data_IF_011433035008
#
_entry.id   IF_011433035008
#
_cell.length_a   1.000
_cell.length_b   1.000
_cell.length_c   1.000
_cell.angle_alpha   90.00
_cell.angle_beta   90.00
_cell.angle_gamma   90.00
#
_symmetry.space_group_name_H-M   'P 1'
#
loop_
_entity.id
_entity.type
_entity.pdbx_description
1 polymer ?
#
# COMPACT_ATOMS: atom_id res chain seq x y z
N UNK A 1 -7.34 30.24 7.46
CA UNK A 1 -6.34 29.35 6.09
C UNK A 1 -7.07 28.65 5.34
N UNK A 2 -7.05 28.50 4.08
CA UNK A 2 -7.32 27.26 3.00
C UNK A 2 -6.79 26.18 3.31
N UNK A 3 -7.65 24.93 3.09
CA UNK A 3 -7.09 23.18 3.20
C UNK A 3 -5.43 23.37 2.71
N UNK A 4 -4.69 22.74 3.47
CA UNK A 4 -3.38 22.44 2.75
C UNK A 4 -2.99 20.67 2.37
N UNK A 5 -2.84 20.24 1.48
CA UNK A 5 -2.23 19.00 1.36
C UNK A 5 -0.73 18.69 0.71
N UNK A 6 0.28 18.10 1.71
CA UNK A 6 1.69 17.75 1.13
C UNK A 6 1.40 16.15 -0.04
N UNK A 7 1.82 16.02 -1.00
CA UNK A 7 1.71 14.76 -1.40
C UNK A 7 3.34 14.13 -2.14
N UNK A 8 4.31 13.39 -0.99
CA UNK A 8 5.24 13.27 -1.21
C UNK A 8 5.18 12.10 -1.92
N UNK A 9 6.33 12.25 -3.00
CA UNK A 9 6.24 11.21 -4.39
C UNK A 9 5.03 11.84 -5.54
N UNK A 10 5.22 13.16 -5.48
CA UNK A 10 4.11 14.01 -6.33
C UNK A 10 4.18 13.80 -7.72
N UNK A 11 5.03 13.29 -7.90
CA UNK A 11 5.62 12.89 -9.71
C UNK A 11 5.18 11.45 -10.04
N UNK A 12 4.60 10.75 -8.77
CA UNK A 12 3.99 9.41 -9.58
C UNK A 12 2.59 9.56 -10.68
N UNK A 13 2.93 8.23 -11.36
CA UNK A 13 2.35 7.91 -12.57
C UNK A 13 0.48 8.23 -11.71
N UNK A 14 0.26 7.82 -10.31
CA UNK A 14 -0.86 7.94 -9.90
C UNK A 14 -1.77 9.04 -9.54
N UNK A 15 -0.89 10.13 -9.43
CA UNK A 15 -1.29 11.33 -9.07
C UNK A 15 -2.10 12.05 -9.46
N UNK A 16 -3.09 11.79 -10.77
CA UNK A 16 -3.68 12.13 -11.23
C UNK A 16 -5.07 11.71 -11.05
N UNK A 17 -5.17 10.52 -10.51
CA UNK A 17 -5.87 9.12 -9.86
C UNK A 17 -6.58 10.04 -8.34
N UNK A 18 -5.44 10.55 -7.32
CA UNK A 18 -5.48 11.48 -6.02
C UNK A 18 -6.18 12.68 -6.69
N UNK A 19 -5.72 13.44 -7.63
CA UNK A 19 -6.44 14.67 -7.92
C UNK A 19 -7.86 14.55 -8.49
N UNK A 20 -8.41 13.62 -9.13
CA UNK A 20 -9.66 13.20 -9.64
C UNK A 20 -10.38 13.04 -8.20
N UNK A 21 -9.89 12.06 -7.02
CA UNK A 21 -10.73 11.80 -5.97
C UNK A 21 -11.01 13.05 -4.94
N UNK A 22 -9.63 13.88 -5.09
CA UNK A 22 -10.06 15.40 -4.50
C UNK A 22 -11.41 16.36 -5.10
N UNK A 23 -11.41 16.11 -6.76
CA UNK A 23 -12.10 16.93 -7.42
C UNK A 23 -13.59 16.02 -7.01
N UNK A 24 -13.50 14.74 -6.99
CA UNK A 24 -14.78 14.35 -7.26
C UNK A 24 -15.47 14.37 -5.37
N UNK A 25 -14.40 15.23 -4.69
CA UNK A 25 -15.13 15.53 -3.25
C UNK A 25 -14.73 16.52 -2.38
N UNK A 26 -14.94 17.75 -3.31
CA UNK A 26 -14.58 19.04 -3.51
C UNK A 26 -15.46 19.60 -2.30
N UNK A 27 -16.80 19.02 -1.95
CA UNK A 27 -17.98 19.73 -1.17
C UNK A 27 -17.59 19.10 -0.03
N UNK A 28 -17.13 17.97 0.33
CA UNK A 28 -16.79 17.37 1.44
C UNK A 28 -15.16 17.65 1.69
N UNK A 29 -14.26 18.16 0.89
CA UNK A 29 -12.92 18.35 1.44
C UNK A 29 -12.52 19.31 0.49
N UNK A 30 -12.55 20.82 0.74
CA UNK A 30 -12.32 22.07 0.11
C UNK A 30 -10.98 22.32 -0.12
N UNK A 31 -10.13 21.57 -1.22
CA UNK A 31 -8.50 21.54 -0.71
C UNK A 31 -8.22 23.36 -1.63
N UNK A 32 -7.74 23.98 -0.89
CA UNK A 32 -6.99 25.54 -1.63
C UNK A 32 -5.34 25.03 -2.42
N UNK A 33 -4.64 24.53 -1.63
CA UNK A 33 -3.62 23.84 -2.25
C UNK A 33 -2.77 22.66 -2.05
N UNK A 34 -2.58 21.91 -3.47
CA UNK A 34 -2.04 20.96 -3.36
C UNK A 34 -0.78 20.91 -3.50
N UNK A 35 0.49 20.75 -2.62
CA UNK A 35 1.77 21.03 -2.80
C UNK A 35 2.24 19.17 -3.71
N UNK A 36 2.79 19.17 -4.67
CA UNK A 36 3.51 17.96 -5.19
C UNK A 36 4.82 17.85 -5.27
N UNK A 37 5.41 17.26 -4.38
CA UNK A 37 6.47 16.98 -3.40
C UNK A 37 7.48 15.55 -4.17
N UNK A 38 8.50 16.14 -5.10
CA UNK A 38 9.54 15.11 -5.21
C UNK A 38 10.95 15.26 -5.23
N UNK A 39 11.89 14.46 -5.52
CA UNK A 39 13.40 14.64 -5.46
C UNK A 39 13.99 15.16 -6.69
N UNK A 40 15.11 15.51 -6.85
CA UNK A 40 15.35 16.17 -8.08
C UNK A 40 15.48 15.14 -9.06
N UNK A 41 15.65 14.11 -9.05
CA UNK A 41 15.45 12.61 -9.95
C UNK A 41 14.09 12.64 -10.76
N UNK A 42 13.41 13.36 -9.87
CA UNK A 42 11.62 13.34 -10.40
C UNK A 42 11.52 14.20 -10.67
N UNK A 43 11.86 15.22 -11.15
CA UNK A 43 11.97 16.30 -11.13
C UNK A 43 10.77 17.25 -12.85
N UNK A 44 11.27 16.21 -13.68
CA UNK A 44 10.22 15.83 -14.89
C UNK A 44 9.12 15.34 -14.73
N UNK A 45 8.87 14.24 -13.79
CA UNK A 45 7.90 13.75 -13.92
C UNK A 45 7.03 14.47 -12.92
N UNK A 46 7.29 15.03 -12.09
CA UNK A 46 6.15 16.12 -11.15
C UNK A 46 5.61 17.16 -12.08
N UNK A 47 6.40 17.98 -12.41
CA UNK A 47 6.33 18.73 -13.39
C UNK A 47 5.02 18.67 -14.39
N UNK A 48 5.38 17.48 -14.99
CA UNK A 48 4.69 16.92 -16.03
C UNK A 48 3.13 16.30 -15.51
N UNK A 49 2.82 16.13 -14.36
CA UNK A 49 1.50 15.74 -13.51
C UNK A 49 1.32 16.32 -12.99
N UNK A 50 2.37 17.59 -12.25
CA UNK A 50 1.42 18.90 -11.95
C UNK A 50 1.04 20.21 -12.74
N UNK A 51 1.17 19.87 -13.93
CA UNK A 51 1.02 20.42 -14.77
C UNK A 51 -0.51 20.11 -15.33
N UNK A 52 -0.59 18.53 -15.26
CA UNK A 52 -1.70 18.10 -15.78
C UNK A 52 -2.83 17.90 -14.67
N UNK A 53 -2.00 17.94 -13.22
CA UNK A 53 -3.09 18.35 -12.11
C UNK A 53 -3.73 19.69 -12.10
N UNK A 54 -3.24 20.80 -12.35
CA UNK A 54 -3.49 21.99 -12.78
C UNK A 54 -5.03 22.32 -13.55
N UNK A 55 -4.67 21.27 -14.45
CA UNK A 55 -5.83 21.35 -15.64
C UNK A 55 -6.95 20.69 -15.33
N UNK A 56 -6.83 19.50 -14.59
CA UNK A 56 -7.78 18.92 -13.92
C UNK A 56 -8.88 19.81 -13.08
N UNK A 57 -8.39 20.54 -12.33
CA UNK A 57 -8.71 21.29 -11.01
C UNK A 57 -9.30 22.39 -12.12
N UNK A 58 -8.23 23.12 -13.10
CA UNK A 58 -9.42 23.97 -14.05
C UNK A 58 -10.59 23.71 -14.05
N UNK A 59 -10.58 22.39 -14.95
CA UNK A 59 -11.49 21.91 -16.06
C UNK A 59 -12.89 21.68 -15.01
N UNK A 60 -12.51 21.74 -13.78
CA UNK A 60 -13.66 21.31 -12.61
C UNK A 60 -13.74 22.60 -12.37
N UNK A 61 -13.28 23.76 -13.01
CA UNK A 61 -13.78 24.90 -11.80
C UNK A 61 -13.31 25.21 -10.89
N UNK A 62 -12.34 24.34 -10.20
CA UNK A 62 -11.98 24.85 -8.48
C UNK A 62 -11.13 25.54 -8.78
N UNK A 63 -10.75 26.35 -7.71
CA UNK A 63 -9.45 26.90 -7.47
C UNK A 63 -8.34 26.96 -7.18
N UNK A 64 -8.02 25.25 -6.57
CA UNK A 64 -7.25 24.73 -6.05
C UNK A 64 -5.95 24.85 -6.84
N UNK A 65 -4.94 25.44 -6.17
CA UNK A 65 -3.42 25.91 -6.61
C UNK A 65 -2.61 24.23 -6.34
N UNK A 66 -1.71 24.29 -7.43
CA UNK A 66 -1.36 23.11 -7.20
C UNK A 66 0.64 23.41 -7.50
N UNK A 67 0.87 23.35 -5.72
CA UNK A 67 2.54 23.62 -6.19
C UNK A 67 3.57 22.98 -6.07
N UNK A 68 4.46 22.79 -6.88
CA UNK A 68 5.70 21.72 -7.14
C UNK A 68 6.93 22.13 -6.78
N UNK A 69 7.17 21.54 -5.69
CA UNK A 69 8.36 21.70 -4.78
C UNK A 69 9.55 20.45 -5.12
N UNK A 70 10.70 20.57 -4.49
CA UNK A 70 11.83 19.86 -4.12
C UNK A 70 11.87 19.90 -3.11
N UNK A 71 11.70 20.96 -2.46
CA UNK A 71 11.69 21.08 -0.99
C UNK A 71 10.88 20.70 -0.13
N UNK A 72 11.03 19.72 0.33
CA UNK A 72 9.94 18.63 1.41
C UNK A 72 9.49 19.42 2.72
N UNK A 73 10.09 20.36 3.31
CA UNK A 73 10.21 21.09 4.93
C UNK A 73 9.17 22.05 4.22
N UNK A 74 9.20 22.54 3.40
CA UNK A 74 8.35 24.01 2.65
C UNK A 74 7.48 23.76 2.48
N UNK A 75 6.98 22.61 1.40
CA UNK A 75 5.09 21.69 1.50
C UNK A 75 5.04 21.41 2.39
N UNK A 76 5.50 20.76 3.69
CA UNK A 76 5.06 19.94 4.93
C UNK A 76 4.49 20.93 5.91
N UNK A 77 5.84 22.62 5.84
CA UNK A 77 5.22 23.62 6.82
C UNK A 77 4.06 23.98 6.73
N UNK A 78 3.40 23.63 8.17
CA UNK A 78 1.45 24.18 8.07
C UNK A 78 0.66 23.54 7.05
N UNK A 79 1.18 21.91 6.91
CA UNK A 79 0.23 21.24 6.02
C UNK A 79 -1.06 20.54 7.08
N UNK A 80 -2.14 20.56 6.45
CA UNK A 80 -3.28 19.80 7.17
C UNK A 80 -3.04 18.29 7.37
N UNK A 81 -2.50 18.00 6.18
CA UNK A 81 -2.76 16.67 5.79
C UNK A 81 -1.19 16.69 4.70
N UNK A 82 -0.95 14.92 5.05
CA UNK A 82 0.36 14.67 4.03
C UNK A 82 0.27 13.07 3.73
N UNK A 83 0.59 13.15 2.48
CA UNK A 83 0.12 11.95 1.79
C UNK A 83 1.40 11.65 1.28
N UNK A 84 1.59 10.04 1.44
CA UNK A 84 2.64 9.96 0.89
C UNK A 84 2.53 8.76 -0.43
N UNK A 85 3.32 8.29 -1.33
CA UNK A 85 3.21 8.17 -2.67
C UNK A 85 4.37 7.25 -3.28
N UNK A 86 5.66 7.82 -2.54
CA UNK A 86 6.88 7.74 -3.00
C UNK A 86 7.48 6.41 -3.17
N UNK A 87 8.61 5.86 -4.13
CA UNK A 87 8.96 4.65 -4.46
C UNK A 87 10.23 5.03 -4.60
N UNK A 88 11.32 4.07 -3.19
CA UNK A 88 12.77 4.72 -3.21
C UNK A 88 13.44 3.98 -4.71
N UNK A 89 14.05 4.73 -5.59
CA UNK A 89 14.84 3.61 -6.69
C UNK A 89 13.67 3.42 -7.77
N UNK A 90 12.56 4.42 -7.78
CA UNK A 90 11.81 4.39 -9.15
C UNK A 90 11.60 2.85 -9.38
N UNK A 91 10.90 2.55 -10.72
CA UNK A 91 11.02 1.21 -11.32
C UNK A 91 11.96 0.41 -11.52
N UNK A 92 12.82 0.99 -11.48
CA UNK A 92 14.82 0.59 -11.91
C UNK A 92 14.62 -0.59 -10.73
N UNK A 93 14.36 0.25 -9.37
CA UNK A 93 14.84 -0.52 -8.22
C UNK A 93 13.44 -2.09 -8.59
N UNK A 94 11.99 -1.59 -7.95
CA UNK A 94 11.33 -2.38 -8.47
C UNK A 94 11.61 -3.29 -9.66
N UNK A 95 11.89 -3.63 -10.38
CA UNK A 95 12.95 -4.07 -11.53
C UNK A 95 13.41 -5.61 -10.95
N UNK A 96 14.39 -4.74 -9.73
CA UNK A 96 15.10 -5.71 -9.63
C UNK A 96 15.15 -6.42 -8.51
N UNK A 97 14.10 -5.72 -7.39
CA UNK A 97 12.82 -6.15 -6.45
C UNK A 97 12.49 -7.47 -7.11
N UNK A 98 11.32 -7.54 -8.38
CA UNK A 98 11.08 -8.91 -8.93
C UNK A 98 12.31 -9.92 -9.45
N UNK A 99 12.70 -9.47 -10.51
CA UNK A 99 13.68 -10.09 -10.77
C UNK A 99 15.08 -10.78 -10.36
N UNK A 100 15.61 -10.70 -9.45
CA UNK A 100 17.16 -11.26 -8.74
C UNK A 100 16.72 -12.23 -7.74
N UNK A 101 15.58 -12.04 -7.04
CA UNK A 101 14.92 -13.05 -6.57
C UNK A 101 14.25 -14.86 -7.45
N UNK A 102 14.09 -14.34 -8.83
CA UNK A 102 13.44 -15.06 -9.77
C UNK A 102 14.56 -15.96 -10.48
N UNK A 103 16.04 -15.49 -10.22
CA UNK A 103 17.46 -15.70 -10.57
C UNK A 103 17.53 -17.36 -9.75
N UNK A 104 17.26 -17.18 -8.62
CA UNK A 104 17.63 -18.34 -7.92
C UNK A 104 16.53 -18.92 -7.53
N UNK A 105 15.56 -19.13 -8.10
CA UNK A 105 14.05 -19.67 -7.87
C UNK A 105 13.28 -19.46 -6.63
N UNK A 106 13.45 -17.86 -6.54
CA UNK A 106 12.34 -17.38 -5.58
C UNK A 106 11.42 -16.92 -6.02
N UNK A 107 10.04 -16.51 -5.51
CA UNK A 107 9.23 -15.32 -5.82
C UNK A 107 9.60 -14.26 -5.59
N UNK A 108 9.80 -13.17 -6.82
CA UNK A 108 9.98 -12.28 -6.96
C UNK A 108 8.47 -11.24 -7.42
N UNK A 109 8.47 -10.65 -5.85
CA UNK A 109 7.16 -9.43 -5.63
C UNK A 109 7.41 -7.94 -5.50
N UNK A 110 7.43 -7.21 -5.33
CA UNK A 110 7.62 -5.63 -5.07
C UNK A 110 7.39 -5.29 -3.55
N UNK A 111 6.31 -6.24 -2.90
CA UNK A 111 5.59 -6.10 -1.60
C UNK A 111 5.57 -6.80 -0.65
N UNK A 112 5.70 -8.06 -1.21
CA UNK A 112 5.88 -9.37 -0.43
C UNK A 112 7.62 -10.10 -0.52
N UNK A 113 7.94 -11.14 0.29
CA UNK A 113 9.20 -11.92 -0.13
C UNK A 113 10.03 -11.07 -0.12
N UNK A 114 11.42 -11.41 -0.40
CA UNK A 114 12.78 -10.71 -0.72
C UNK A 114 13.01 -9.25 -1.53
N UNK A 115 11.60 -9.13 -2.48
CA UNK A 115 11.82 -7.64 -2.99
C UNK A 115 11.00 -6.98 -1.99
N UNK A 116 9.56 -7.07 -1.16
CA UNK A 116 9.07 -6.34 -0.74
C UNK A 116 9.63 -6.15 0.54
N UNK A 117 10.98 -6.67 0.81
CA UNK A 117 11.81 -6.62 2.42
C UNK A 117 12.67 -5.08 1.75
N UNK A 118 13.27 -5.34 0.58
CA UNK A 118 14.64 -4.58 -0.03
C UNK A 118 13.24 -3.34 -0.23
N UNK A 119 12.66 -3.12 -0.53
CA UNK A 119 11.72 -2.32 -0.57
C UNK A 119 11.36 -1.50 0.75
N UNK A 120 11.01 -2.03 1.44
CA UNK A 120 11.10 -1.96 2.95
C UNK A 120 12.53 -1.08 3.96
N UNK A 121 13.11 -1.79 3.79
CA UNK A 121 14.61 -1.44 3.83
C UNK A 121 15.21 -0.13 3.35
N UNK A 122 14.53 0.39 1.77
CA UNK A 122 15.06 1.57 1.33
C UNK A 122 13.79 2.36 1.99
N UNK A 123 12.94 2.15 2.20
CA UNK A 123 11.68 3.44 2.09
C UNK A 123 11.59 3.69 3.60
N UNK A 124 11.88 2.09 4.67
CA UNK A 124 12.04 3.10 6.28
C UNK A 124 12.65 3.99 6.67
N UNK A 125 13.52 4.28 6.44
CA UNK A 125 14.74 5.53 7.05
C UNK A 125 14.20 6.66 6.16
N UNK A 126 12.84 7.01 5.10
CA UNK A 126 13.24 8.30 4.34
C UNK A 126 11.69 8.32 4.86
N UNK A 127 10.64 7.63 5.12
CA UNK A 127 9.46 7.66 6.21
C UNK A 127 9.48 8.29 7.27
N UNK A 128 10.33 7.92 8.42
CA UNK A 128 10.66 8.19 9.29
C UNK A 128 11.80 9.71 9.40
N UNK A 129 12.01 9.77 8.00
CA UNK A 129 12.69 11.35 8.46
C UNK A 129 10.85 11.87 8.00
N UNK A 130 10.50 11.40 7.15
CA UNK A 130 9.42 12.49 7.03
C UNK A 130 8.50 13.01 8.08
N UNK A 131 8.56 11.67 9.30
CA UNK A 131 7.25 12.26 10.35
C UNK A 131 8.16 12.43 11.11
N UNK A 132 9.72 13.14 11.14
CA UNK A 132 10.05 13.76 11.32
C UNK A 132 10.21 15.12 11.59
N UNK A 133 9.78 15.66 10.03
CA UNK A 133 9.72 16.85 9.60
C UNK A 133 8.09 16.76 9.62
N UNK A 134 7.18 16.37 9.64
CA UNK A 134 6.34 16.43 10.05
C UNK A 134 5.58 17.23 11.86
N UNK A 135 6.55 16.28 13.06
CA UNK A 135 6.20 16.31 14.03
C UNK A 135 6.65 18.23 14.54
N UNK A 136 7.83 18.31 13.86
CA UNK A 136 8.33 19.47 13.76
C UNK A 136 7.37 20.53 13.04
N UNK A 137 7.45 20.91 12.04
CA UNK A 137 6.96 21.82 10.94
C UNK A 137 4.98 21.89 11.09
N UNK A 138 4.33 20.34 11.61
CA UNK A 138 3.26 20.67 10.84
C UNK A 138 2.41 19.31 11.88
N UNK A 139 2.78 19.60 13.56
CA UNK A 139 2.16 17.91 14.12
C UNK A 139 0.68 18.27 14.58
N UNK A 140 0.24 18.96 14.36
CA UNK A 140 -1.14 18.56 14.21
C UNK A 140 -1.69 17.73 12.60
N UNK A 141 -1.12 17.39 12.09
CA UNK A 141 -1.19 17.10 10.33
C UNK A 141 -0.92 15.57 10.50
N UNK A 142 -2.47 14.69 9.92
CA UNK A 142 -2.44 13.53 9.53
C UNK A 142 -1.81 13.20 8.43
N UNK A 143 -0.95 11.88 8.59
CA UNK A 143 -0.05 11.11 7.69
C UNK A 143 -0.84 10.32 7.05
N UNK A 144 -1.18 10.46 5.95
CA UNK A 144 -2.16 9.30 5.01
C UNK A 144 -1.34 8.54 3.52
N UNK A 145 -0.74 7.09 4.74
CA UNK A 145 0.58 6.61 4.18
C UNK A 145 -0.22 5.52 2.96
N UNK A 146 0.51 5.70 1.25
CA UNK A 146 -0.40 4.34 0.42
C UNK A 146 1.68 3.75 -0.33
N UNK A 147 2.73 4.49 0.72
CA UNK A 147 3.91 4.21 0.15
C UNK A 147 3.95 2.73 0.84
N UNK A 148 4.16 1.64 0.14
CA UNK A 148 4.56 0.45 0.05
C UNK A 148 5.93 -0.10 0.60
N UNK A 149 6.31 -0.88 1.72
CA UNK A 149 5.12 -1.85 2.45
C UNK A 149 4.31 -0.79 2.89
N UNK A 150 2.86 -0.81 3.17
CA UNK A 150 1.83 -0.11 3.75
C UNK A 150 2.45 -1.04 5.41
N UNK A 151 2.26 -1.76 5.67
CA UNK A 151 2.29 -2.65 6.62
C UNK A 151 3.82 -2.72 7.71
N UNK A 152 5.06 -2.82 6.99
CA UNK A 152 6.22 -2.41 7.77
C UNK A 152 6.35 -1.00 7.62
N UNK A 153 5.95 -0.45 6.82
CA UNK A 153 6.38 1.22 7.18
C UNK A 153 5.47 1.40 8.48
N UNK A 154 4.06 1.33 8.49
CA UNK A 154 2.88 1.67 9.48
C UNK A 154 3.71 1.21 10.70
N UNK A 155 4.73 0.03 11.12
CA UNK A 155 4.87 -0.94 12.04
C UNK A 155 6.33 0.04 12.42
N UNK A 156 6.98 0.49 11.56
CA UNK A 156 8.26 0.90 11.54
C UNK A 156 7.99 2.65 12.60
N UNK A 157 6.95 3.14 11.82
CA UNK A 157 6.45 4.93 12.33
C UNK A 157 5.83 4.43 14.11
N UNK A 158 5.34 3.26 14.10
CA UNK A 158 4.76 2.85 15.30
C UNK A 158 5.51 2.50 16.93
N UNK A 159 6.58 1.44 16.12
CA UNK A 159 7.61 1.10 16.92
C UNK A 159 8.65 2.37 17.59
N UNK A 160 9.03 2.98 16.17
CA UNK A 160 10.56 3.54 16.49
C UNK A 160 9.79 5.01 16.85
N UNK A 161 8.85 5.30 16.99
CA UNK A 161 8.25 7.18 16.83
C UNK A 161 7.38 6.96 18.25
N UNK A 162 6.98 8.21 18.50
CA UNK A 162 6.05 8.64 19.52
C UNK A 162 4.54 9.67 18.94
N UNK A 163 5.16 9.14 17.17
CA UNK A 163 4.04 10.19 16.28
C UNK A 163 2.57 9.11 15.99
N UNK A 164 1.51 9.47 16.63
CA UNK A 164 0.20 8.94 16.65
C UNK A 164 -0.69 9.22 15.25
N UNK A 165 -0.45 10.60 14.26
CA UNK A 165 -1.13 10.91 13.90
C UNK A 165 -1.26 10.24 12.48
N UNK A 166 -0.44 8.25 12.52
CA UNK A 166 -0.52 8.18 10.84
C UNK A 166 -1.13 6.62 10.55
N UNK A 167 -1.50 6.57 9.51
CA UNK A 167 -2.59 5.73 8.94
C UNK A 167 -1.71 5.47 7.54
N UNK A 168 -1.72 3.75 7.54
CA UNK A 168 -1.17 3.22 6.45
C UNK A 168 -2.36 2.61 5.71
N UNK A 169 -2.68 3.12 4.19
CA UNK A 169 -3.79 2.63 3.87
C UNK A 169 -3.66 1.54 1.99
N UNK A 170 -4.52 1.20 1.87
CA UNK A 170 -4.34 -0.40 1.00
C UNK A 170 -5.53 -0.36 0.06
N UNK A 171 -5.57 -0.40 -1.00
CA UNK A 171 -6.70 -0.54 -2.00
C UNK A 171 -7.49 -1.99 -2.23
N UNK A 172 -6.35 -2.67 -1.74
CA UNK A 172 -6.82 -3.93 -1.64
C UNK A 172 -7.90 -4.30 -0.60
N UNK A 173 -8.51 -3.88 0.66
CA UNK A 173 -9.44 -4.18 0.85
C UNK A 173 -10.84 -3.74 0.52
N UNK A 174 -10.56 -2.46 -0.04
CA UNK A 174 -11.94 -2.08 -0.58
C UNK A 174 -12.07 -2.65 -1.79
N UNK A 175 -11.00 -3.07 -2.52
CA UNK A 175 -11.07 -4.10 -4.00
C UNK A 175 -11.87 -5.48 -3.35
N UNK A 176 -11.53 -5.85 -2.19
CA UNK A 176 -12.64 -7.13 -1.73
C UNK A 176 -13.70 -6.81 -1.69
N UNK A 177 -14.55 -5.62 -1.35
CA UNK A 177 -15.20 -4.82 -0.68
C UNK A 177 -16.23 -4.69 -2.18
N UNK A 178 -15.98 -4.17 -3.28
CA UNK A 178 -16.23 -3.95 -4.66
C UNK A 178 -16.28 -5.54 -5.11
N UNK A 179 -15.65 -6.27 -5.17
CA UNK A 179 -15.78 -7.54 -5.89
C UNK A 179 -16.97 -8.44 -5.18
N UNK A 180 -17.19 -8.16 -4.18
CA UNK A 180 -17.97 -8.99 -2.41
C UNK A 180 -19.49 -8.20 -3.20
N UNK A 181 -19.89 -6.72 -3.57
CA UNK A 181 -20.63 -6.21 -4.10
C UNK A 181 -21.00 -6.74 -5.23
N UNK A 182 -20.42 -6.90 -6.36
CA UNK A 182 -20.57 -7.31 -7.39
C UNK A 182 -21.29 -8.74 -7.46
N UNK A 183 -20.89 -9.34 -7.01
CA UNK A 183 -21.28 -11.20 -6.70
C UNK A 183 -22.63 -11.02 -5.92
N UNK A 184 -23.00 -10.00 -4.66
CA UNK A 184 -24.08 -9.75 -4.17
C UNK A 184 -25.18 -9.24 -5.12
N UNK A 185 -24.92 -8.45 -6.32
CA UNK A 185 -25.27 -7.75 -7.19
C UNK A 185 -26.29 -6.58 -6.37
N UNK A 186 -25.21 -5.69 -5.58
CA UNK A 186 -25.48 -4.82 -4.85
C UNK A 186 -24.84 -3.90 -5.11
N UNK A 187 -25.05 -2.62 -4.73
CA UNK A 187 -24.11 -1.10 -4.42
C UNK A 187 -23.11 -1.32 -3.62
N UNK A 188 -21.70 -0.95 -3.77
CA UNK A 188 -20.73 -0.80 -2.87
C UNK A 188 -20.68 -0.09 -1.50
N UNK A 189 -21.84 0.79 -1.68
CA UNK A 189 -22.22 1.57 -0.68
C UNK A 189 -22.94 0.86 0.70
N UNK A 190 -23.83 -0.09 -0.02
CA UNK A 190 -24.77 -1.38 1.06
C UNK A 190 -24.14 -2.12 1.51
N UNK A 191 -22.78 -2.51 1.18
CA UNK A 191 -21.52 -3.42 1.40
C UNK A 191 -20.86 -3.10 2.63
N UNK A 192 -20.36 -3.92 3.83
CA UNK A 192 -19.57 -3.45 4.42
C UNK A 192 -19.10 -4.73 4.64
N UNK A 193 -17.95 -4.94 5.25
CA UNK A 193 -17.32 -6.14 5.19
C UNK A 193 -16.09 -5.70 6.76
N UNK A 194 -16.41 -6.82 7.54
CA UNK A 194 -15.32 -6.57 8.97
C UNK A 194 -13.85 -7.54 8.36
N UNK A 195 -12.95 -6.96 8.42
CA UNK A 195 -11.51 -7.55 8.03
C UNK A 195 -10.38 -7.24 9.15
N UNK A 196 -9.25 -8.19 8.98
CA UNK A 196 -8.38 -8.10 10.19
C UNK A 196 -7.02 -9.07 9.47
N UNK A 197 -6.00 -8.54 9.82
CA UNK A 197 -4.85 -9.17 9.34
C UNK A 197 -3.90 -8.56 9.32
N UNK A 198 -2.50 -8.46 8.24
CA UNK A 198 -1.57 -7.53 7.95
C UNK A 198 -1.65 -6.46 6.63
N UNK A 199 -1.08 -6.01 6.08
CA UNK A 199 -1.11 -5.18 4.76
C UNK A 199 -0.72 -6.33 3.84
N UNK A 200 -1.37 -7.00 2.92
CA UNK A 200 -1.56 -7.98 1.65
C UNK A 200 -1.48 -9.77 2.38
N UNK A 201 -2.00 -9.54 3.61
CA UNK A 201 -2.45 -10.59 4.44
C UNK A 201 -3.84 -10.26 5.09
N UNK A 202 -4.89 -9.60 4.70
CA UNK A 202 -5.88 -9.72 5.35
C UNK A 202 -7.14 -10.27 5.44
N UNK A 203 -7.98 -11.02 5.76
CA UNK A 203 -8.82 -11.79 5.66
C UNK A 203 -9.71 -11.17 5.89
N UNK A 204 -11.33 -11.29 5.30
CA UNK A 204 -12.78 -11.10 5.47
C UNK A 204 -13.43 -11.70 6.67
N UNK A 205 -13.91 -11.89 7.66
CA UNK A 205 -14.47 -11.82 8.42
C UNK A 205 -16.28 -12.60 8.56
N UNK A 206 -16.73 -11.04 8.38
CA UNK A 206 -17.57 -11.05 8.12
C UNK A 206 -18.18 -10.28 6.57
N UNK A 207 -19.62 -10.34 6.35
CA UNK A 207 -20.09 -9.46 5.37
C UNK A 207 -21.39 -8.96 5.46
N UNK A 208 -21.97 -7.58 5.91
CA UNK A 208 -23.07 -7.48 5.80
C UNK A 208 -23.90 -6.66 4.38
N UNK A 209 -25.08 -6.75 4.04
CA UNK A 209 -25.95 -6.07 3.51
C UNK A 209 -26.64 -5.25 4.01
N UNK A 210 -26.84 -3.75 3.86
CA UNK A 210 -27.82 -2.96 4.52
C UNK A 210 -27.85 -3.07 5.96
N UNK A 211 -26.76 -3.68 6.22
CA UNK A 211 -26.77 -3.76 8.12
C UNK A 211 -27.18 -5.28 8.32
N UNK A 212 -27.60 -6.29 7.44
CA UNK A 212 -27.77 -7.71 7.63
C UNK A 212 -26.78 -8.53 7.32
N UNK A 213 -26.33 -9.27 8.20
CA UNK A 213 -25.26 -10.76 8.06
C UNK A 213 -25.39 -11.42 7.01
N UNK A 214 -24.37 -11.35 5.90
CA UNK A 214 -25.09 -12.30 4.18
C UNK A 214 -23.92 -13.37 4.19
N UNK A 215 -23.05 -13.04 5.35
CA UNK A 215 -21.53 -14.12 5.32
C UNK A 215 -21.46 -15.00 4.48
N UNK A 216 -22.68 -15.87 5.19
CA UNK A 216 -22.82 -17.25 4.58
C UNK A 216 -23.22 -17.74 2.99
N UNK A 217 -23.96 -16.77 2.51
CA UNK A 217 -24.60 -16.41 1.26
C UNK A 217 -23.24 -15.50 0.30
N UNK A 218 -22.46 -14.50 0.92
CA UNK A 218 -21.07 -13.93 0.35
C UNK A 218 -20.17 -15.14 0.15
N UNK A 219 -20.01 -16.34 1.20
CA UNK A 219 -18.88 -16.85 1.13
C UNK A 219 -19.18 -18.18 0.10
N UNK A 220 -20.42 -18.47 -0.03
CA UNK A 220 -20.96 -19.13 -1.09
C UNK A 220 -20.33 -18.80 -2.61
N UNK A 221 -21.32 -17.14 -2.84
CA UNK A 221 -20.94 -16.80 -4.00
C UNK A 221 -19.27 -16.70 -4.30
N UNK A 222 -18.32 -16.66 -3.41
CA UNK A 222 -17.12 -16.51 -3.54
C UNK A 222 -16.31 -17.74 -3.59
N UNK A 223 -17.17 -19.10 -3.28
CA UNK A 223 -16.39 -20.07 -4.06
C UNK A 223 -17.16 -20.86 -4.83
N UNK A 224 -17.88 -20.31 -5.67
CA UNK A 224 -18.48 -20.56 -7.29
C UNK A 224 -18.14 -19.71 -8.39
N UNK A 225 -17.49 -18.56 -7.74
CA UNK A 225 -17.23 -17.48 -9.10
C UNK A 225 -15.37 -17.48 -8.58
N UNK A 226 -14.98 -16.97 -10.12
CA UNK A 226 -13.96 -16.88 -10.15
C UNK A 226 -13.75 -15.31 -9.41
N UNK A 227 -12.78 -15.05 -8.38
CA UNK A 227 -12.15 -13.29 -7.97
C UNK A 227 -11.58 -12.67 -9.00
N UNK A 228 -11.67 -11.30 -9.75
CA UNK A 228 -10.91 -10.36 -9.72
C UNK A 228 -9.97 -10.12 -9.00
N UNK A 229 -8.59 -10.07 -9.40
CA UNK A 229 -7.32 -9.96 -9.09
C UNK A 229 -6.85 -8.24 -9.36
N UNK A 230 -6.34 -7.57 -8.44
CA UNK A 230 -5.27 -6.67 -9.02
C UNK A 230 -4.23 -7.23 -10.03
N UNK A 231 -4.33 -6.07 -10.68
CA UNK A 231 -3.33 -6.36 -12.09
C UNK A 231 -1.58 -6.77 -11.58
N UNK A 232 -1.32 -6.95 -10.61
CA UNK A 232 -0.14 -7.71 -9.97
C UNK A 232 -0.12 -8.85 -9.64
N UNK A 233 -1.08 -9.05 -9.23
CA UNK A 233 -1.46 -10.50 -8.62
C UNK A 233 -2.32 -11.68 -9.95
N UNK A 234 -1.61 -12.99 -10.04
CA UNK A 234 -1.96 -13.43 -10.83
C UNK A 234 -3.24 -13.93 -10.73
N UNK A 235 -4.40 -14.23 -11.19
CA UNK A 235 -5.62 -14.74 -10.85
C UNK A 235 -5.97 -16.57 -11.10
N UNK A 236 -5.44 -17.29 -9.99
CA UNK A 236 -5.90 -18.15 -9.58
C UNK A 236 -6.54 -18.75 -9.03
N UNK A 237 -7.85 -19.65 -9.53
CA UNK A 237 -9.08 -20.20 -8.83
C UNK A 237 -9.04 -20.92 -7.37
N UNK A 238 -9.18 -20.62 -6.51
CA UNK A 238 -9.55 -21.13 -4.98
C UNK A 238 -10.05 -22.40 -5.21
N UNK A 239 -9.14 -23.69 -4.26
CA UNK A 239 -9.64 -24.74 -4.12
C UNK A 239 -11.36 -23.96 -3.05
N UNK A 240 -12.18 -24.63 -3.88
CA UNK A 240 -13.80 -24.38 -2.91
C UNK A 240 -13.76 -25.38 -1.90
N UNK A 241 -13.56 -26.54 -1.56
CA UNK A 241 -13.24 -27.00 -0.20
C UNK A 241 -12.26 -25.97 1.11
N UNK A 242 -11.42 -25.97 0.37
CA UNK A 242 -10.32 -24.86 1.22
C UNK A 242 -11.13 -23.58 1.66
N UNK A 243 -11.30 -23.10 0.67
CA UNK A 243 -12.14 -21.79 1.18
C UNK A 243 -13.90 -21.90 1.96
N UNK A 244 -14.04 -23.03 1.81
CA UNK A 244 -15.74 -23.05 2.78
C UNK A 244 -15.06 -23.70 4.21
N UNK A 245 -14.52 -24.38 3.82
CA UNK A 245 -13.82 -25.16 5.65
C UNK A 245 -13.30 -23.91 6.32
N UNK A 246 -12.37 -23.29 5.55
CA UNK A 246 -11.68 -22.25 6.21
C UNK A 246 -12.93 -21.59 6.71
N UNK A 247 -14.24 -20.84 5.80
CA UNK A 247 -14.92 -19.89 5.92
C UNK A 247 -14.57 -18.35 6.68
N UNK A 248 -13.63 -17.95 5.42
CA UNK A 248 -13.19 -16.84 5.50
C UNK A 248 -12.75 -15.70 4.18
N UNK A 249 -12.68 -14.91 4.32
CA UNK A 249 -12.72 -14.40 2.56
C UNK A 249 -11.07 -14.34 2.22
N UNK A 250 -10.44 -14.36 1.27
CA UNK A 250 -9.26 -14.62 1.35
C UNK A 250 -8.37 -13.12 0.44
N UNK A 251 -7.93 -12.34 0.87
CA UNK A 251 -7.28 -11.04 0.08
C UNK A 251 -6.19 -12.02 -1.31
N UNK A 252 -6.43 -11.10 -2.65
CA UNK A 252 -5.84 -11.17 -3.74
C UNK A 252 -3.99 -12.21 -3.63
N UNK A 253 -3.65 -11.50 -2.08
CA UNK A 253 -2.19 -11.65 -2.43
C UNK A 253 -1.41 -13.27 -1.19
N UNK A 254 -2.74 -13.37 -1.27
CA UNK A 254 -2.89 -15.00 -0.06
C UNK A 254 -2.29 -16.06 -1.18
N UNK A 255 -1.86 -15.91 -2.42
CA UNK A 255 -2.20 -16.85 -3.84
C UNK A 255 -0.64 -17.06 -3.28
N UNK A 256 0.50 -15.94 -3.19
CA UNK A 256 1.77 -16.42 -3.01
C UNK A 256 2.14 -17.36 -1.87
N UNK A 257 1.07 -17.28 -1.24
CA UNK A 257 1.47 -18.51 0.45
C UNK A 257 0.65 -19.50 0.16
N UNK A 258 -0.83 -19.81 -0.37
CA UNK A 258 -1.29 -21.10 -0.83
C UNK A 258 -1.46 -21.80 -1.91
N UNK A 259 -1.09 -20.81 -3.24
CA UNK A 259 -0.48 -21.39 -4.67
C UNK A 259 0.53 -20.80 -4.85
N UNK A 260 1.68 -20.85 -4.06
CA UNK A 260 3.35 -20.66 -4.48
C UNK A 260 4.10 -21.17 -5.57
N UNK A 261 3.34 -22.83 -5.89
CA UNK A 261 4.07 -23.35 -6.87
C UNK A 261 3.30 -22.83 -8.08
N UNK A 262 1.84 -22.73 -8.46
CA UNK A 262 1.89 -21.81 -9.49
C UNK A 262 2.03 -20.62 -9.66
N UNK A 263 2.31 -20.07 -8.57
CA UNK A 263 2.45 -18.50 -8.54
C UNK A 263 4.20 -18.08 -9.01
N UNK A 264 4.83 -19.28 -8.68
CA UNK A 264 6.36 -18.91 -9.03
C UNK A 264 6.38 -19.34 -10.80
N UNK A 265 5.80 -20.37 -10.68
CA UNK A 265 6.27 -21.08 -12.17
C UNK A 265 5.38 -20.15 -13.19
N UNK A 266 4.49 -19.46 -13.10
CA UNK A 266 3.90 -18.30 -13.70
C UNK A 266 5.00 -17.22 -14.03
N UNK A 267 5.06 -17.13 -12.92
CA UNK A 267 6.71 -15.60 -12.46
C UNK A 267 8.22 -16.33 -13.41
N UNK A 268 8.00 -17.39 -13.39
CA UNK A 268 9.28 -17.76 -13.60
C UNK A 268 8.82 -17.73 -15.24
N UNK A 269 8.18 -18.13 -15.99
CA UNK A 269 7.53 -17.91 -17.45
C UNK A 269 7.86 -16.71 -18.35
N UNK A 270 7.48 -15.60 -17.21
CA UNK A 270 7.49 -13.85 -17.38
C UNK A 270 8.75 -13.81 -17.23
N UNK A 271 9.69 -14.17 -16.58
CA UNK A 271 10.94 -13.58 -15.92
C UNK A 271 11.76 -14.26 -17.17
N UNK A 272 11.79 -15.08 -18.47
CA UNK A 272 12.09 -16.19 -19.37
C UNK A 272 12.08 -15.06 -20.71
N UNK A 273 10.52 -14.32 -20.52
CA UNK A 273 10.37 -14.01 -21.47
C UNK A 273 10.29 -12.26 -21.45
N UNK A 274 11.09 -11.80 -20.32
CA UNK A 274 12.10 -10.51 -20.08
C UNK A 274 10.49 -9.39 -20.06
N UNK A 275 9.22 -10.29 -19.31
CA UNK A 275 7.95 -9.23 -19.09
C UNK A 275 7.25 -9.78 -17.55
N UNK A 276 8.16 -9.29 -16.83
CA UNK A 276 7.70 -9.04 -15.23
C UNK A 276 7.10 -7.71 -14.87
N UNK A 277 6.44 -8.00 -14.14
CA UNK A 277 5.30 -7.12 -13.68
C UNK A 277 5.94 -5.42 -14.19
N UNK A 278 7.08 -5.45 -13.32
CA UNK A 278 7.51 -4.18 -13.25
C UNK A 278 7.99 -4.10 -14.84
N UNK A 279 8.48 -4.81 -15.77
CA UNK A 279 8.93 -4.28 -16.81
C UNK A 279 7.84 -3.89 -17.83
N UNK A 280 6.60 -4.20 -17.56
CA UNK A 280 5.15 -4.23 -17.87
C UNK A 280 4.58 -2.87 -17.77
N UNK A 281 4.53 -2.41 -16.18
CA UNK A 281 4.44 -1.46 -15.44
C UNK A 281 5.49 -0.26 -16.37
N UNK A 282 6.86 -0.63 -16.64
CA UNK A 282 7.23 0.46 -17.01
C UNK A 282 7.45 0.87 -18.59
N UNK A 283 6.46 0.08 -19.19
CA UNK A 283 5.98 0.04 -20.48
C UNK A 283 4.70 1.08 -20.66
N UNK A 284 3.65 0.54 -19.76
CA UNK A 284 2.57 1.44 -19.46
C UNK A 284 2.97 3.13 -18.50
N UNK A 285 4.27 2.98 -17.76
CA UNK A 285 4.25 4.40 -17.34
C UNK A 285 4.46 5.55 -18.50
N UNK A 286 5.80 4.65 -19.25
CA UNK A 286 6.42 5.00 -20.36
C UNK A 286 5.02 6.65 -21.42
N UNK A 287 4.27 5.05 -21.74
CA UNK A 287 3.05 5.86 -22.29
C UNK A 287 2.00 6.94 -21.72
N UNK A 288 1.83 6.53 -20.14
CA UNK A 288 1.52 7.76 -19.70
C UNK A 288 1.59 8.34 -19.60
N UNK A 289 2.92 8.64 -19.27
CA UNK A 289 3.53 10.18 -18.81
C UNK A 289 4.06 10.87 -20.61
N UNK A 290 3.83 10.32 -21.82
CA UNK A 290 3.96 10.73 -23.36
C UNK A 290 1.98 11.67 -23.18
N UNK A 291 1.08 10.78 -22.88
CA UNK A 291 -0.44 11.44 -22.88
C UNK A 291 -0.48 12.52 -21.63
N UNK A 292 0.61 12.53 -20.42
CA UNK A 292 0.52 13.34 -19.59
C UNK A 292 0.58 14.95 -20.52
N UNK A 293 2.00 15.12 -21.20
CA UNK A 293 1.98 16.10 -22.04
C UNK A 293 1.35 17.05 -22.61
N UNK A 294 -0.07 15.91 -23.33
CA UNK A 294 -0.63 16.64 -23.97
C UNK A 294 -1.91 18.17 -23.04
N UNK A 295 -1.50 18.94 -23.56
CA UNK A 295 -2.12 20.31 -22.89
C UNK A 295 -3.77 20.19 -22.91
N UNK A 296 -4.55 19.36 -23.86
CA UNK A 296 -5.45 19.29 -23.96
C UNK A 296 -6.33 18.14 -23.31
N UNK A 297 -5.14 16.63 -22.94
CA UNK A 297 -5.57 16.38 -21.96
C UNK A 297 -5.89 16.87 -20.35
N UNK A 298 -7.16 17.08 -20.07
CA UNK A 298 -7.46 17.65 -18.62
C UNK A 298 -8.44 16.61 -17.40
N UNK A 299 -8.25 15.56 -17.73
CA UNK A 299 -8.51 14.30 -16.65
C UNK A 299 -7.68 13.56 -16.61
N UNK A 300 -8.42 12.33 -16.25
CA UNK A 300 -7.35 10.96 -15.87
C UNK A 300 -7.47 10.40 -17.04
N UNK A 301 -6.75 9.61 -17.82
CA UNK A 301 -6.68 8.92 -18.76
C UNK A 301 -7.29 7.30 -18.32
N UNK A 302 -8.15 6.75 -19.01
CA UNK A 302 -8.23 5.42 -18.68
C UNK A 302 -7.58 4.32 -18.36
N UNK A 303 -6.42 4.27 -19.34
CA UNK A 303 -5.39 4.18 -19.66
C UNK A 303 -4.38 3.37 -18.68
N UNK A 304 -4.51 4.32 -17.57
CA UNK A 304 -4.23 4.48 -16.17
C UNK A 304 -4.56 2.93 -15.01
N UNK A 305 -5.74 2.83 -15.47
CA UNK A 305 -6.56 1.21 -14.84
C UNK A 305 -5.58 -0.01 -15.27
N UNK A 306 -4.77 -0.17 -16.09
CA UNK A 306 -3.74 -0.66 -17.08
C UNK A 306 -2.46 -0.99 -15.77
N UNK A 307 -2.10 0.73 -15.26
CA UNK A 307 -0.54 0.41 -15.00
C UNK A 307 -1.26 -0.45 -13.01
N UNK A 308 -2.55 -0.77 -12.74
CA UNK A 308 -2.61 -1.41 -11.47
C UNK A 308 -3.46 -0.05 -10.10
N UNK A 309 -3.37 -0.16 -9.27
CA UNK A 309 -3.87 0.56 -8.24
C UNK A 309 -5.35 1.40 -8.65
N UNK A 310 -6.19 0.63 -8.82
CA UNK A 310 -7.90 0.88 -8.92
C UNK A 310 -8.15 1.00 -7.38
N UNK A 311 -9.45 2.33 -7.12
CA UNK A 311 -9.73 2.63 -6.28
C UNK A 311 -8.51 2.97 -5.04
N UNK A 312 -7.56 3.84 -5.78
CA UNK A 312 -6.39 4.31 -4.87
C UNK A 312 -6.75 5.83 -4.06
N UNK A 313 -8.10 6.40 -4.89
CA UNK A 313 -8.56 7.69 -4.40
C UNK A 313 -9.71 7.25 -4.16
N UNK A 314 -10.77 6.46 -3.94
CA UNK A 314 -11.94 5.86 -3.11
C UNK A 314 -11.49 6.08 -1.54
N UNK A 315 -10.12 5.30 -1.51
CA UNK A 315 -9.68 5.45 0.04
C UNK A 315 -8.95 6.36 0.59
N UNK A 316 -7.85 6.62 -0.22
CA UNK A 316 -6.86 7.76 0.31
C UNK A 316 -7.92 9.12 0.32
N UNK A 317 -8.95 9.80 -0.71
CA UNK A 317 -9.74 10.96 -0.32
C UNK A 317 -10.60 11.06 0.56
N UNK A 318 -11.40 9.38 0.64
CA UNK A 318 -12.21 9.15 1.53
C UNK A 318 -11.82 8.98 2.97
N UNK A 319 -10.68 8.70 3.10
CA UNK A 319 -10.10 8.81 4.59
C UNK A 319 -10.34 10.21 5.14
N UNK A 320 -9.57 10.74 4.15
CA UNK A 320 -8.83 12.07 4.17
C UNK A 320 -10.36 13.21 5.24
N UNK A 321 -11.27 13.02 3.70
CA UNK A 321 -12.44 13.77 3.74
C UNK A 321 -13.21 13.59 5.25
N UNK A 322 -13.36 12.02 5.48
CA UNK A 322 -13.83 11.37 6.87
C UNK A 322 -13.13 12.34 8.13
N UNK A 323 -11.25 11.43 8.16
CA UNK A 323 -10.68 12.62 9.10
C UNK A 323 -11.07 14.35 9.06
N UNK A 324 -11.52 14.90 7.92
CA UNK A 324 -11.75 16.24 7.94
C UNK A 324 -12.59 16.70 9.19
N UNK A 325 -14.07 15.89 8.45
CA UNK A 325 -15.33 16.47 8.64
C UNK A 325 -15.56 15.28 9.87
N UNK A 326 -15.27 14.57 10.42
CA UNK A 326 -15.78 13.82 11.35
C UNK A 326 -17.06 12.08 11.27
N UNK A 327 -16.73 12.19 9.51
CA UNK A 327 -17.87 11.72 8.85
C UNK A 327 -18.62 10.05 10.18
N UNK A 328 -17.21 9.39 10.16
CA UNK A 328 -17.57 8.18 11.13
C UNK A 328 -17.40 6.91 9.24
N UNK A 329 -16.97 7.18 8.98
CA UNK A 329 -16.77 6.13 7.50
C UNK A 329 -16.07 5.04 7.88
N UNK A 330 -16.61 4.11 7.52
CA UNK A 330 -15.57 2.68 7.40
C UNK A 330 -14.79 2.42 5.95
N UNK A 331 -13.21 2.23 6.85
CA UNK A 331 -12.31 2.29 6.06
C UNK A 331 -11.46 0.80 6.64
N UNK A 332 -10.50 -0.19 5.66
CA UNK A 332 -10.06 -0.81 5.95
C UNK A 332 -8.27 -0.25 6.20
N UNK A 333 -7.75 -0.21 7.67
CA UNK A 333 -6.71 0.78 7.35
C UNK A 333 -5.24 0.05 8.01
N UNK A 334 -4.08 0.22 8.27
CA UNK A 334 -2.81 -0.29 8.63
C UNK A 334 -2.96 0.56 9.75
N UNK A 335 -2.59 0.58 11.17
CA UNK A 335 -2.89 0.79 12.35
C UNK A 335 -2.61 0.08 13.64
N UNK A 336 -1.52 0.68 14.91
CA UNK A 336 -1.50 -0.01 15.91
C UNK A 336 -2.45 -0.47 16.63
N UNK A 337 -1.67 -2.32 17.06
CA UNK A 337 -3.36 -2.88 17.80
C UNK A 337 -3.94 -2.18 19.10
N UNK A 338 -2.81 -1.92 19.87
CA UNK A 338 -2.92 -0.64 21.08
C UNK A 338 -4.08 -1.84 21.89
N UNK A 339 -3.76 -3.42 21.79
CA UNK A 339 -4.76 -3.89 23.26
C UNK A 339 -6.24 -4.00 21.88
N UNK A 340 -6.62 -3.91 21.20
CA UNK A 340 -8.01 -4.44 20.90
C UNK A 340 -8.16 -5.25 19.91
N UNK A 341 -7.53 -5.90 19.41
CA UNK A 341 -7.13 -7.39 19.16
C UNK A 341 -6.76 -8.04 20.43
N UNK A 342 -7.37 -9.13 20.89
CA UNK A 342 -6.63 -9.31 22.58
C UNK A 342 -6.06 -10.99 22.27
N UNK A 343 -5.90 -11.44 21.34
CA UNK A 343 -5.23 -12.55 20.92
C UNK A 343 -3.44 -12.44 20.05
N UNK A 344 -3.10 -10.67 19.38
CA UNK A 344 -2.31 -10.11 19.40
C UNK A 344 -1.23 -9.79 20.41
N UNK A 345 -0.37 -9.33 19.56
CA UNK A 345 0.71 -8.24 20.77
C UNK A 345 -0.28 -6.86 20.23
N UNK A 346 0.10 -6.07 21.75
CA UNK A 346 -0.19 -4.59 21.83
C UNK A 346 0.84 -3.70 20.84
N UNK A 347 1.85 -4.13 20.39
CA UNK A 347 2.68 -3.79 19.96
C UNK A 347 2.70 -3.98 17.98
N UNK A 348 1.61 -4.49 18.12
CA UNK A 348 1.73 -5.29 16.29
C UNK A 348 0.60 -4.13 15.40
N UNK A 349 1.15 -3.49 14.18
CA UNK A 349 0.42 -2.84 13.17
C UNK A 349 -0.14 -3.80 12.62
N UNK A 350 -1.82 -3.89 12.46
CA UNK A 350 -2.75 -4.46 11.85
C UNK A 350 -3.61 -3.95 11.05
N UNK A 351 -4.06 -4.62 10.18
CA UNK A 351 -4.89 -4.10 9.19
C UNK A 351 -6.17 -4.52 9.44
N UNK A 352 -7.09 -3.43 9.55
CA UNK A 352 -8.43 -4.03 10.30
C UNK A 352 -9.39 -2.86 10.10
N UNK A 353 -10.62 -2.89 9.97
CA UNK A 353 -11.83 -2.50 9.80
C UNK A 353 -11.97 -1.08 10.98
N UNK A 354 -12.05 0.09 10.51
CA UNK A 354 -12.38 1.53 11.85
C UNK A 354 -13.47 1.75 11.24
N UNK A 355 -13.66 2.82 12.21
CA UNK A 355 -14.42 3.90 11.88
C UNK A 355 -13.48 5.23 11.60
N UNK A 356 -13.82 6.06 10.63
CA UNK A 356 -12.51 6.84 10.58
C UNK A 356 -13.58 8.22 11.02
N UNK A 357 -12.72 8.72 12.09
CA UNK A 357 -12.87 9.69 12.78
C UNK A 357 -12.08 10.97 12.98
N UNK A 358 -12.52 12.26 13.10
CA UNK A 358 -11.45 13.29 13.73
C UNK A 358 -10.35 13.28 14.41
N UNK A 359 -10.60 12.15 15.39
CA UNK A 359 -9.68 12.12 15.95
C UNK A 359 -8.84 10.71 15.46
N UNK A 360 -9.12 10.27 14.53
CA UNK A 360 -8.31 9.43 13.61
C UNK A 360 -9.65 8.05 13.87
N UNK A 361 -8.69 6.72 12.80
CA UNK A 361 -8.93 5.36 13.06
C UNK A 361 -9.24 5.00 14.24
N UNK A 362 -11.03 4.34 14.75
CA UNK A 362 -11.49 3.31 15.36
C UNK A 362 -11.82 1.94 14.78
N UNK A 363 -10.98 1.21 15.58
CA UNK A 363 -11.22 -0.50 15.16
C UNK A 363 -12.71 -0.73 15.94
N UNK A 364 -13.56 -1.36 14.87
CA UNK A 364 -15.25 -1.58 14.96
C UNK A 364 -14.87 -2.58 16.62
N UNK A 365 -15.84 -2.55 17.37
CA UNK A 365 -16.20 -3.27 18.43
C UNK A 365 -16.13 -5.40 18.45
N UNK A 366 -17.10 -5.10 17.08
CA UNK A 366 -16.87 -7.02 16.41
C UNK A 366 -15.90 -7.34 15.73
N UNK A 367 -14.58 -6.86 15.98
CA UNK A 367 -13.45 -7.21 15.33
C UNK A 367 -12.10 -7.31 16.66
N UNK A 368 -11.83 -8.27 18.05
CA UNK A 368 -11.71 -8.16 18.69
C UNK A 368 -10.26 -9.59 18.63
N UNK A 369 -11.10 -10.26 18.02
CA UNK A 369 -9.97 -11.23 17.54
C UNK A 369 -9.56 -11.43 16.38
N UNK A 370 -8.26 -12.23 16.16
CA UNK A 370 -8.02 -12.98 15.09
C UNK A 370 -8.59 -14.20 15.08
N UNK A 371 -9.48 -14.61 13.84
CA UNK A 371 -9.75 -16.21 13.76
C UNK A 371 -8.22 -17.53 13.94
N UNK A 372 -8.37 -18.06 15.19
CA UNK A 372 -7.19 -18.71 15.30
C UNK A 372 -6.56 -19.70 14.48
N UNK A 373 -7.54 -19.82 13.65
CA UNK A 373 -6.90 -20.79 12.09
C UNK A 373 -5.85 -20.14 11.05
N UNK A 374 -5.78 -18.69 11.24
CA UNK A 374 -4.82 -18.18 10.77
C UNK A 374 -3.79 -17.52 11.24
N UNK A 375 -3.66 -17.72 12.19
CA UNK A 375 -3.08 -17.12 13.53
C UNK A 375 -1.39 -17.41 13.33
N UNK A 376 -1.18 -18.65 12.79
CA UNK A 376 0.46 -19.12 13.28
C UNK A 376 1.02 -18.50 11.29
N UNK A 377 0.22 -18.04 10.37
CA UNK A 377 0.40 -17.70 8.92
C UNK A 377 0.35 -16.11 9.78
N UNK A 378 -0.06 -15.51 10.46
CA UNK A 378 0.04 -14.09 11.01
C UNK A 378 1.12 -13.97 11.62
N UNK A 379 1.58 -14.79 12.54
CA UNK A 379 2.57 -14.41 13.11
C UNK A 379 4.35 -14.32 12.87
N UNK A 380 4.00 -15.52 11.52
CA UNK A 380 5.21 -16.05 10.72
C UNK A 380 5.73 -14.55 9.61
N UNK A 381 4.57 -13.51 9.03
CA UNK A 381 4.84 -12.67 8.71
C UNK A 381 4.86 -11.20 9.44
N UNK A 382 4.10 -11.58 10.66
CA UNK A 382 4.98 -10.51 11.44
C UNK A 382 5.92 -10.45 12.13
N UNK A 383 6.40 -11.59 12.43
CA UNK A 383 7.96 -12.10 12.67
C UNK A 383 9.20 -11.61 11.50
N UNK A 384 8.42 -11.62 10.37
CA UNK A 384 9.64 -11.23 9.37
C UNK A 384 9.04 -9.75 8.93
N UNK A 385 8.30 -9.11 9.04
CA UNK A 385 8.10 -7.68 9.05
C UNK A 385 8.36 -6.59 10.27
N UNK A 386 9.12 -7.15 11.87
CA UNK A 386 9.36 -6.73 12.25
C UNK A 386 10.76 -7.03 12.30
N UNK A 387 11.60 -8.27 11.92
CA UNK A 387 12.61 -8.55 11.92
C UNK A 387 13.37 -7.30 10.40
N UNK A 388 12.54 -7.28 9.76
CA UNK A 388 12.75 -6.16 8.73
C UNK A 388 12.64 -4.59 9.30
N UNK A 389 11.81 -3.97 10.09
CA UNK A 389 12.10 -2.67 10.22
C UNK A 389 13.38 -2.15 11.17
N UNK A 390 13.26 -3.24 11.83
CA UNK A 390 14.79 -3.51 12.78
C UNK A 390 16.03 -3.30 11.97
N UNK A 391 15.93 -4.13 10.85
CA UNK A 391 17.16 -4.29 10.54
C UNK A 391 17.66 -2.65 9.73
N UNK A 392 16.15 -2.31 8.97
CA UNK A 392 16.39 -0.70 8.51
C UNK A 392 16.79 0.25 9.06
N UNK A 393 16.04 -0.02 10.34
CA UNK A 393 15.93 1.45 11.44
C UNK A 393 17.46 1.47 12.41
N UNK A 394 18.26 -0.31 12.39
CA UNK A 394 18.99 -0.38 13.13
C UNK A 394 20.74 -0.21 12.26
N UNK A 395 19.92 -0.50 10.80
CA UNK A 395 21.43 0.01 9.81
C UNK A 395 21.90 -1.47 9.75
N UNK A 396 21.63 -2.96 9.80
CA UNK A 396 22.18 -3.97 10.49
C UNK A 396 21.74 -5.08 9.41
N UNK A 397 22.91 -5.47 8.32
CA UNK A 397 23.30 -6.64 6.99
C UNK A 397 22.79 -7.64 7.95
N UNK A 398 22.84 -8.47 9.10
CA UNK A 398 22.82 -9.34 9.47
C UNK A 398 21.44 -9.68 10.00
N UNK A 399 21.02 -8.68 10.77
CA UNK A 399 19.78 -8.61 11.05
C UNK A 399 18.86 -8.59 9.47
N UNK A 400 18.91 -8.01 8.46
CA UNK A 400 18.56 -8.28 7.29
C UNK A 400 18.48 -9.52 6.96
N UNK A 401 19.63 -10.46 6.72
CA UNK A 401 19.90 -11.70 6.36
C UNK A 401 18.90 -12.59 7.04
N UNK A 402 18.81 -12.37 8.49
CA UNK A 402 18.21 -12.80 9.30
C UNK A 402 16.63 -13.06 8.75
N UNK A 403 16.10 -11.59 8.98
CA UNK A 403 14.88 -11.25 7.99
C UNK A 403 14.49 -12.20 6.95
N UNK A 404 15.30 -12.06 5.50
CA UNK A 404 15.36 -13.08 4.56
C UNK A 404 15.16 -14.29 4.68
N UNK A 405 15.46 -14.88 5.74
CA UNK A 405 15.53 -16.65 6.00
C UNK A 405 14.44 -17.07 6.84
N UNK A 406 13.66 -15.60 7.98
CA UNK A 406 12.27 -16.15 8.68
C UNK A 406 10.88 -15.63 7.55
N UNK A 407 11.53 -15.41 6.30
CA UNK A 407 10.36 -15.13 5.57
C UNK A 407 9.77 -16.08 4.78
N UNK A 408 8.02 -16.26 4.99
CA UNK A 408 7.45 -17.56 4.85
C UNK A 408 7.28 -17.65 3.31
N UNK A 409 7.44 -16.68 2.71
CA UNK A 409 8.17 -17.09 1.20
C UNK A 409 9.50 -17.35 0.57
N UNK A 410 9.99 -17.09 1.37
CA UNK A 410 11.55 -17.86 0.97
C UNK A 410 12.15 -19.48 1.56
N UNK A 411 11.88 -20.28 1.07
CA UNK A 411 12.24 -22.19 1.52
C UNK A 411 13.78 -22.59 1.42
N UNK A 412 14.63 -21.64 1.52
CA UNK A 412 16.56 -22.33 1.44
C UNK A 412 17.33 -21.14 1.67
N UNK A 413 18.01 -21.43 2.66
CA UNK A 413 18.90 -20.57 3.57
C UNK A 413 20.12 -19.94 2.64
N UNK A 414 20.40 -21.19 1.93
CA UNK A 414 21.52 -20.69 0.99
C UNK A 414 20.74 -19.86 -0.39
N UNK A 415 19.73 -19.77 -0.57
CA UNK A 415 19.51 -19.19 -1.82
C UNK A 415 19.17 -17.88 -1.34
N UNK A 416 18.17 -17.78 -0.60
CA UNK A 416 18.39 -16.46 0.67
C UNK A 416 19.28 -15.73 0.99
N UNK A 417 20.44 -16.05 0.91
CA UNK A 417 21.52 -15.72 1.18
C UNK A 417 21.90 -15.52 -0.17
N UNK A 418 22.24 -15.73 -1.41
CA UNK A 418 23.06 -15.28 -2.46
C UNK A 418 21.99 -14.03 -3.36
N UNK A 419 20.34 -14.63 -3.01
CA UNK A 419 19.59 -13.27 -3.82
C UNK A 419 19.96 -11.73 -2.75
N UNK A 420 19.69 -11.96 -1.13
CA UNK A 420 19.95 -10.96 -0.46
C UNK A 420 21.34 -10.38 -0.72
N UNK A 421 22.57 -10.90 -0.67
CA UNK A 421 24.24 -10.44 -0.90
C UNK A 421 23.14 -9.76 -2.80
N UNK A 422 23.10 -10.20 -3.02
CA UNK A 422 23.00 -9.96 -4.95
C UNK A 422 22.19 -8.85 -4.75
N UNK A 423 20.98 -8.39 -3.86
CA UNK A 423 19.86 -7.38 -3.56
C UNK A 423 20.26 -6.19 -3.70
N UNK A 424 21.17 -6.61 -2.27
CA UNK A 424 21.99 -5.22 -1.50
C UNK A 424 22.83 -5.06 -2.32
N UNK A 425 23.92 -5.63 -2.96
CA UNK A 425 24.68 -4.90 -3.97
C UNK A 425 24.29 -4.07 -5.16
N UNK A 426 23.01 -4.42 -5.89
CA UNK A 426 21.80 -4.17 -6.57
C UNK A 426 21.45 -2.59 -6.05
N UNK A 427 20.86 -2.61 -4.18
CA UNK A 427 20.28 -1.82 -4.40
C UNK A 427 21.58 -0.49 -2.86
N UNK A 428 23.06 -0.45 -3.68
CA UNK A 428 23.60 -0.55 -2.07
C UNK A 428 23.68 0.93 -2.08
N UNK A 429 23.84 1.91 -3.45
CA UNK A 429 22.99 3.05 -3.35
C UNK A 429 22.36 3.83 -2.43
N UNK A 430 21.18 3.00 -2.42
CA UNK A 430 19.85 3.28 -1.27
C UNK A 430 19.91 2.85 0.28
N UNK A 431 21.09 1.90 0.06
CA UNK A 431 21.00 1.10 1.57
C UNK A 431 22.53 1.74 2.35
N UNK A 432 22.92 2.66 2.20
CA UNK A 432 24.18 3.72 2.65
C UNK A 432 23.60 3.73 4.38
N UNK A 433 22.57 3.54 4.84
CA UNK A 433 22.28 3.96 6.13
C UNK A 433 22.72 2.04 6.53
N UNK A 434 22.77 0.86 5.89
CA UNK A 434 23.17 -0.63 5.82
C UNK A 434 24.42 -0.46 6.31
N UNK A 435 25.31 -0.08 7.19
CA UNK A 435 26.49 -0.26 7.49
C UNK A 435 26.90 -1.12 8.99
N UNK A 436 26.16 -1.64 9.51
CA UNK A 436 26.67 -2.61 10.78
C UNK A 436 26.49 -3.90 10.43
N UNK A 437 27.48 -4.97 10.66
CA UNK A 437 27.90 -6.00 10.75
C UNK A 437 28.03 -6.58 8.98
N UNK A 438 28.34 -5.64 8.06
CA UNK A 438 27.95 -5.43 6.71
C UNK A 438 29.44 -6.40 6.45
N UNK A 439 30.20 -7.30 5.51
CA UNK A 439 30.87 -7.88 5.11
C UNK A 439 31.85 -7.34 4.43
#
# INVERSE_FOLDING_TARGET
MGLKVATIGGGSSYTPELVEGFIKRFDRFPLDELWLVDIEEGREKVEIVGALAQRMFEKANLKTKVIITMDRRAAIKDADYVTTQFRVGFLDARKKDERIPNEFGLLGQETNGLGGMFKGLRTIPVILDIVKDVKELAPNAWIVNFTNPSGMVTQAVATYTDFKRFIGVCNVPYGMKVETAKQLKADVTDVEMDMIGLNHMVWGTKVYLKGEDVTDRALKLYTEETQETPANVHAIPWESTFVKTLGLFLCPYHRYYYKYDEMIAEQMEKFKLNKTRAEEVMEYEAQLFEKYKDLNLKEKPEELAKRGGAHYSDVACDVLASLHNDEGKIHVVNILNDGHVKNLDDSDTIEITCRITKDGPKPLDTITMLPEVVKGMYQSIKSFELATCAAAVEGDYNKGLLAANICPLTRSDEKNKLAYEKLFKAHEKYLTHMTKNRP
#
